data_IF_856272683313
#
_entry.id   IF_856272683313
#
_cell.length_a   1.000
_cell.length_b   1.000
_cell.length_c   1.000
_cell.angle_alpha   90.00
_cell.angle_beta   90.00
_cell.angle_gamma   90.00
#
_symmetry.space_group_name_H-M   'P 1'
#
loop_
_entity.id
_entity.type
_entity.pdbx_description
1 polymer ?
2 polymer ?
3 non-polymer ?
4 water ?
#
# COMPACT_ATOMS: atom_id res chain seq x y z
N UNK A 5 24.60 1.01 -13.27
CA UNK A 5 24.48 -0.40 -12.96
C UNK A 5 23.47 -0.67 -11.87
N UNK A 6 22.62 -1.67 -12.08
CA UNK A 6 21.55 -1.96 -11.11
C UNK A 6 22.14 -2.33 -9.75
N UNK A 7 23.13 -3.23 -9.74
CA UNK A 7 23.75 -3.66 -8.49
C UNK A 7 24.36 -2.47 -7.75
N UNK A 8 25.10 -1.63 -8.46
CA UNK A 8 25.72 -0.46 -7.82
C UNK A 8 24.67 0.55 -7.37
N UNK A 9 23.61 0.75 -8.17
CA UNK A 9 22.59 1.70 -7.79
C UNK A 9 21.89 1.29 -6.50
N UNK A 10 21.51 0.01 -6.39
CA UNK A 10 20.75 -0.42 -5.22
C UNK A 10 21.60 -0.37 -3.96
N UNK A 11 22.87 -0.75 -4.08
CA UNK A 11 23.80 -0.67 -2.96
C UNK A 11 24.00 0.77 -2.48
N UNK A 12 24.12 1.71 -3.43
CA UNK A 12 24.22 3.12 -3.05
C UNK A 12 22.99 3.58 -2.29
N UNK A 13 21.81 3.13 -2.72
CA UNK A 13 20.58 3.48 -2.00
C UNK A 13 20.59 2.88 -0.59
N UNK A 14 21.02 1.62 -0.48
CA UNK A 14 21.00 0.96 0.82
C UNK A 14 21.94 1.63 1.80
N UNK A 15 22.98 2.30 1.30
CA UNK A 15 23.91 3.05 2.16
C UNK A 15 23.34 4.39 2.58
N UNK A 16 22.50 5.02 1.76
CA UNK A 16 21.99 6.35 2.03
C UNK A 16 20.95 6.39 3.13
N UNK A 17 20.58 5.24 3.70
CA UNK A 17 19.50 5.21 4.67
C UNK A 17 19.79 6.00 5.95
N UNK A 18 21.08 6.20 6.28
CA UNK A 18 21.47 6.85 7.53
C UNK A 18 20.99 8.30 7.63
N UNK A 19 20.50 8.91 6.55
CA UNK A 19 20.04 10.29 6.60
C UNK A 19 18.53 10.44 6.53
N UNK A 20 17.82 9.33 6.43
CA UNK A 20 16.37 9.30 6.54
C UNK A 20 15.95 8.60 7.83
N UNK A 21 16.78 8.68 8.89
CA UNK A 21 16.52 8.03 10.18
C UNK A 21 15.62 8.86 11.08
N UNK A 22 14.51 9.31 10.54
CA UNK A 22 13.58 10.15 11.25
C UNK A 22 12.92 9.38 12.38
N UNK A 23 12.41 10.13 13.37
CA UNK A 23 11.79 9.54 14.55
C UNK A 23 10.64 8.59 14.19
N UNK A 24 10.56 7.50 14.93
CA UNK A 24 9.48 6.52 14.83
C UNK A 24 8.89 6.27 16.22
N UNK A 25 8.78 7.32 17.03
CA UNK A 25 8.50 7.13 18.45
C UNK A 25 7.09 6.62 18.72
N UNK A 26 6.09 7.06 17.94
CA UNK A 26 4.73 6.60 18.24
C UNK A 26 4.61 5.10 18.07
N UNK A 27 5.21 4.54 17.01
CA UNK A 27 5.14 3.09 16.86
C UNK A 27 5.92 2.30 17.89
N UNK A 28 6.81 2.97 18.64
CA UNK A 28 7.58 2.35 19.71
C UNK A 28 6.87 2.42 21.06
N UNK A 29 5.75 3.12 21.15
CA UNK A 29 5.07 3.20 22.44
C UNK A 29 4.54 1.85 22.87
N UNK A 30 4.52 1.62 24.19
CA UNK A 30 4.10 0.31 24.70
C UNK A 30 2.70 -0.04 24.22
N UNK A 31 1.81 0.94 24.18
CA UNK A 31 0.41 0.71 23.79
C UNK A 31 0.31 0.28 22.34
N UNK A 32 1.34 0.56 21.53
CA UNK A 32 1.29 0.26 20.11
C UNK A 32 2.12 -0.96 19.72
N UNK A 33 2.81 -1.61 20.68
CA UNK A 33 3.71 -2.70 20.34
C UNK A 33 2.99 -3.80 19.57
N UNK A 34 1.79 -4.15 19.98
CA UNK A 34 1.08 -5.26 19.36
C UNK A 34 0.31 -4.83 18.11
N UNK A 35 0.52 -3.60 17.64
CA UNK A 35 -0.09 -3.12 16.40
C UNK A 35 0.86 -3.19 15.21
N UNK A 36 2.07 -3.71 15.43
CA UNK A 36 3.10 -3.84 14.42
C UNK A 36 3.35 -5.32 14.16
N UNK A 37 3.33 -5.74 12.89
CA UNK A 37 3.69 -7.11 12.59
C UNK A 37 5.14 -7.40 12.93
N UNK A 38 6.02 -6.43 12.69
CA UNK A 38 7.45 -6.59 12.85
C UNK A 38 7.97 -5.48 13.75
N UNK A 39 8.71 -5.87 14.79
CA UNK A 39 9.17 -4.93 15.82
C UNK A 39 9.97 -3.78 15.21
N UNK A 40 10.73 -4.05 14.15
CA UNK A 40 11.70 -3.12 13.59
C UNK A 40 11.17 -2.28 12.43
N UNK A 41 9.95 -2.54 11.98
CA UNK A 41 9.42 -1.84 10.83
C UNK A 41 8.30 -0.96 11.33
N UNK A 42 8.57 0.36 11.40
CA UNK A 42 7.67 1.30 12.04
C UNK A 42 7.51 2.52 11.16
N UNK A 43 6.37 3.20 11.26
CA UNK A 43 6.14 4.41 10.45
C UNK A 43 6.90 5.62 11.01
N UNK A 44 7.44 6.45 10.11
CA UNK A 44 7.95 7.74 10.59
C UNK A 44 6.82 8.54 11.24
N UNK A 45 7.11 9.20 12.35
CA UNK A 45 6.07 9.97 13.02
C UNK A 45 5.51 11.05 12.11
N UNK A 46 6.36 11.74 11.34
CA UNK A 46 5.88 12.92 10.65
C UNK A 46 5.02 12.63 9.42
N UNK A 47 5.04 11.41 8.90
CA UNK A 47 4.19 11.07 7.75
C UNK A 47 3.20 9.97 8.10
N UNK A 48 3.15 9.51 9.35
CA UNK A 48 2.24 8.43 9.70
C UNK A 48 0.80 8.88 9.54
N UNK A 49 -0.10 7.92 9.28
CA UNK A 49 -1.52 8.21 9.25
C UNK A 49 -2.02 8.27 10.69
N UNK A 50 -2.50 9.43 11.12
CA UNK A 50 -3.02 9.60 12.47
C UNK A 50 -4.52 9.32 12.45
N UNK A 51 -4.98 8.38 13.29
CA UNK A 51 -6.40 8.00 13.28
C UNK A 51 -7.17 8.81 14.30
N UNK A 52 -8.19 9.51 13.83
CA UNK A 52 -9.02 10.34 14.67
C UNK A 52 -10.29 9.58 15.04
N UNK A 53 -11.08 10.16 15.92
CA UNK A 53 -12.43 9.67 16.21
C UNK A 53 -12.43 8.28 16.86
N UNK A 54 -11.40 7.96 17.62
CA UNK A 54 -11.33 6.66 18.26
C UNK A 54 -12.19 6.55 19.50
N UNK A 55 -12.39 5.31 19.95
CA UNK A 55 -13.09 5.03 21.19
C UNK A 55 -12.47 5.83 22.34
N UNK A 56 -13.23 6.70 22.99
CA UNK A 56 -12.64 7.55 24.04
C UNK A 56 -12.19 6.77 25.26
N UNK A 57 -12.56 5.49 25.40
CA UNK A 57 -12.07 4.67 26.51
C UNK A 57 -10.70 4.07 26.24
N UNK A 58 -10.24 4.11 24.99
CA UNK A 58 -8.94 3.58 24.65
C UNK A 58 -7.92 4.70 24.85
N UNK A 59 -6.93 4.52 25.72
CA UNK A 59 -5.95 5.60 25.93
C UNK A 59 -5.17 5.97 24.68
N UNK A 60 -4.84 5.01 23.81
CA UNK A 60 -4.15 5.29 22.56
C UNK A 60 -4.98 4.68 21.44
N UNK A 61 -5.65 5.52 20.66
CA UNK A 61 -6.48 5.01 19.57
C UNK A 61 -6.09 5.63 18.23
N UNK A 62 -4.96 6.31 18.16
CA UNK A 62 -4.64 7.10 16.98
C UNK A 62 -3.58 6.47 16.12
N UNK A 63 -3.22 5.21 16.36
CA UNK A 63 -2.07 4.59 15.73
C UNK A 63 -2.42 3.46 14.76
N UNK A 64 -1.84 3.54 13.55
CA UNK A 64 -1.77 2.41 12.64
C UNK A 64 -0.40 2.43 11.97
N UNK A 65 0.14 1.26 11.68
CA UNK A 65 1.44 1.20 11.01
C UNK A 65 1.23 1.48 9.52
N UNK A 66 1.28 2.77 9.16
CA UNK A 66 0.97 3.21 7.80
C UNK A 66 1.50 4.61 7.64
N UNK A 67 1.94 4.94 6.42
CA UNK A 67 2.37 6.29 6.10
C UNK A 67 1.78 6.76 4.79
N UNK A 68 1.49 8.06 4.71
CA UNK A 68 1.16 8.69 3.45
C UNK A 68 2.41 8.77 2.60
N UNK A 69 2.31 8.38 1.32
CA UNK A 69 3.40 8.50 0.35
C UNK A 69 2.90 9.41 -0.77
N UNK A 70 3.57 10.58 -0.93
CA UNK A 70 3.28 11.52 -2.03
C UNK A 70 4.36 11.37 -3.09
N UNK A 71 3.99 11.27 -4.36
CA UNK A 71 5.03 11.22 -5.40
C UNK A 71 5.74 12.54 -5.55
N UNK A 72 5.04 13.65 -5.26
CA UNK A 72 5.63 14.97 -5.30
C UNK A 72 5.13 15.72 -4.09
N UNK A 73 5.88 16.76 -3.71
CA UNK A 73 5.53 17.46 -2.47
C UNK A 73 4.14 18.09 -2.52
N UNK A 74 3.67 18.46 -3.69
CA UNK A 74 2.37 19.11 -3.70
C UNK A 74 1.21 18.20 -3.95
N UNK A 75 1.42 16.87 -3.86
CA UNK A 75 0.48 15.95 -4.47
C UNK A 75 -0.87 16.04 -3.80
N UNK A 76 -1.92 15.97 -4.62
CA UNK A 76 -3.25 15.80 -4.06
C UNK A 76 -3.33 14.43 -3.40
N UNK A 77 -4.32 14.26 -2.53
CA UNK A 77 -4.58 12.93 -1.98
C UNK A 77 -4.89 11.90 -3.05
N UNK A 78 -5.64 12.30 -4.08
CA UNK A 78 -5.97 11.38 -5.17
C UNK A 78 -4.74 10.85 -5.88
N UNK A 79 -3.65 11.63 -5.90
CA UNK A 79 -2.39 11.22 -6.54
C UNK A 79 -1.42 10.59 -5.53
N UNK A 80 -1.84 10.39 -4.28
CA UNK A 80 -0.99 9.84 -3.23
C UNK A 80 -1.37 8.40 -2.91
N UNK A 81 -0.58 7.80 -2.01
CA UNK A 81 -0.75 6.43 -1.58
C UNK A 81 -0.66 6.38 -0.06
N UNK A 82 -1.21 5.32 0.51
CA UNK A 82 -0.93 4.94 1.89
C UNK A 82 -0.24 3.61 1.82
N UNK A 83 0.97 3.55 2.33
CA UNK A 83 1.71 2.29 2.43
C UNK A 83 1.49 1.75 3.82
N UNK A 84 1.00 0.50 3.91
CA UNK A 84 0.68 -0.06 5.20
C UNK A 84 0.95 -1.56 5.20
N UNK A 85 1.07 -2.13 6.40
CA UNK A 85 1.17 -3.59 6.52
C UNK A 85 -0.20 -4.26 6.39
N UNK A 86 -0.17 -5.54 6.05
CA UNK A 86 -1.40 -6.32 6.13
C UNK A 86 -1.99 -6.28 7.53
N UNK A 87 -3.32 -6.31 7.62
CA UNK A 87 -3.96 -6.29 8.94
C UNK A 87 -3.47 -7.42 9.84
N UNK A 88 -3.37 -7.12 11.13
CA UNK A 88 -3.27 -8.13 12.17
C UNK A 88 -4.68 -8.35 12.70
N UNK A 89 -4.86 -9.45 13.43
CA UNK A 89 -6.20 -9.71 13.94
C UNK A 89 -6.73 -8.52 14.72
N UNK A 90 -5.85 -7.84 15.46
CA UNK A 90 -6.28 -6.74 16.31
C UNK A 90 -6.22 -5.38 15.65
N UNK A 91 -5.88 -5.31 14.35
CA UNK A 91 -5.84 -4.03 13.65
C UNK A 91 -6.80 -3.94 12.48
N UNK A 92 -7.65 -4.96 12.26
CA UNK A 92 -8.63 -4.90 11.18
C UNK A 92 -9.54 -3.69 11.36
N UNK A 93 -10.02 -3.45 12.57
CA UNK A 93 -10.93 -2.31 12.77
C UNK A 93 -10.23 -0.99 12.49
N UNK A 94 -8.96 -0.86 12.94
CA UNK A 94 -8.19 0.36 12.66
C UNK A 94 -7.95 0.54 11.17
N UNK A 95 -7.68 -0.55 10.44
CA UNK A 95 -7.54 -0.45 8.99
C UNK A 95 -8.78 0.18 8.34
N UNK A 96 -9.98 -0.26 8.72
CA UNK A 96 -11.17 0.31 8.11
C UNK A 96 -11.42 1.75 8.58
N UNK A 97 -11.06 2.08 9.83
CA UNK A 97 -11.09 3.48 10.24
C UNK A 97 -10.20 4.31 9.33
N UNK A 98 -9.01 3.80 9.01
CA UNK A 98 -8.10 4.53 8.14
C UNK A 98 -8.71 4.71 6.76
N UNK A 99 -9.23 3.64 6.16
CA UNK A 99 -9.79 3.72 4.82
C UNK A 99 -10.91 4.75 4.79
N UNK A 100 -11.77 4.73 5.80
CA UNK A 100 -12.90 5.67 5.83
C UNK A 100 -12.41 7.09 6.02
N UNK A 101 -11.54 7.32 7.00
CA UNK A 101 -11.08 8.67 7.31
C UNK A 101 -10.36 9.32 6.13
N UNK A 102 -9.54 8.56 5.42
CA UNK A 102 -8.71 9.11 4.35
C UNK A 102 -9.46 9.15 3.02
N UNK A 103 -10.72 8.70 3.01
CA UNK A 103 -11.53 8.73 1.81
C UNK A 103 -10.97 7.83 0.70
N UNK A 104 -10.21 6.80 1.08
CA UNK A 104 -9.63 5.89 0.11
C UNK A 104 -10.73 5.08 -0.59
N UNK A 105 -10.58 4.91 -1.90
CA UNK A 105 -11.56 4.17 -2.68
C UNK A 105 -10.97 2.98 -3.41
N UNK A 106 -9.65 2.78 -3.32
CA UNK A 106 -8.97 1.67 -3.96
C UNK A 106 -7.96 1.11 -2.98
N UNK A 107 -7.94 -0.21 -2.85
CA UNK A 107 -6.97 -0.93 -2.02
C UNK A 107 -6.21 -1.89 -2.91
N UNK A 108 -4.90 -1.92 -2.80
CA UNK A 108 -4.05 -2.86 -3.52
C UNK A 108 -3.44 -3.81 -2.51
N UNK A 109 -3.84 -5.08 -2.55
CA UNK A 109 -3.28 -6.13 -1.70
C UNK A 109 -2.27 -6.92 -2.52
N UNK A 110 -1.04 -7.04 -2.02
CA UNK A 110 0.04 -7.65 -2.79
C UNK A 110 0.45 -9.02 -2.29
N UNK A 111 -0.28 -9.60 -1.32
CA UNK A 111 0.05 -10.92 -0.78
C UNK A 111 -1.20 -11.76 -0.75
N UNK A 112 -1.00 -13.07 -0.55
CA UNK A 112 -2.09 -13.90 -0.04
C UNK A 112 -2.29 -13.63 1.46
N UNK A 113 -3.38 -14.13 2.05
CA UNK A 113 -3.52 -14.03 3.52
C UNK A 113 -2.39 -14.76 4.22
N UNK A 114 -2.02 -15.95 3.71
CA UNK A 114 -0.98 -16.79 4.30
C UNK A 114 -0.03 -17.21 3.18
N UNK A 115 1.28 -17.13 3.45
CA UNK A 115 2.29 -17.64 2.54
C UNK A 115 3.33 -18.37 3.38
N UNK A 116 3.62 -19.61 2.98
CA UNK A 116 4.62 -20.45 3.65
C UNK A 116 4.33 -20.55 5.15
N UNK A 117 3.06 -20.80 5.48
CA UNK A 117 2.66 -21.00 6.87
C UNK A 117 2.62 -19.77 7.74
N UNK A 118 2.85 -18.57 7.20
CA UNK A 118 2.87 -17.34 7.98
C UNK A 118 1.78 -16.38 7.53
N UNK A 119 1.16 -15.71 8.49
CA UNK A 119 0.09 -14.78 8.19
C UNK A 119 0.69 -13.47 7.68
N UNK A 120 0.31 -13.07 6.46
CA UNK A 120 0.76 -11.81 5.85
C UNK A 120 -0.33 -10.76 5.88
N UNK A 121 -1.57 -11.18 6.09
CA UNK A 121 -2.69 -10.25 6.20
C UNK A 121 -3.87 -11.04 6.68
N UNK A 122 -4.45 -10.65 7.81
CA UNK A 122 -5.70 -11.27 8.25
C UNK A 122 -6.82 -10.78 7.35
N UNK A 123 -7.74 -11.69 6.99
CA UNK A 123 -8.84 -11.34 6.11
C UNK A 123 -9.66 -10.22 6.74
N UNK A 124 -9.80 -9.10 6.01
CA UNK A 124 -10.52 -7.93 6.50
C UNK A 124 -11.74 -7.60 5.64
N UNK A 125 -12.13 -8.50 4.74
CA UNK A 125 -13.29 -8.30 3.88
C UNK A 125 -14.26 -9.45 4.10
N UNK A 126 -15.55 -9.21 3.89
CA UNK A 126 -16.54 -10.29 4.04
C UNK A 126 -16.46 -11.25 2.87
N UNK A 127 -17.02 -12.44 3.08
CA UNK A 127 -17.25 -13.35 1.96
C UNK A 127 -18.15 -12.70 0.94
N UNK A 128 -18.05 -13.15 -0.32
CA UNK A 128 -18.86 -12.57 -1.37
C UNK A 128 -20.34 -12.56 -1.01
N UNK A 129 -20.96 -11.40 -1.17
CA UNK A 129 -22.38 -11.12 -0.92
C UNK A 129 -22.68 -10.89 0.55
N UNK A 130 -21.70 -11.05 1.44
CA UNK A 130 -21.94 -10.97 2.86
C UNK A 130 -21.68 -9.57 3.40
N UNK A 131 -22.18 -9.34 4.61
CA UNK A 131 -22.12 -8.05 5.28
C UNK A 131 -21.45 -8.28 6.62
N UNK A 132 -20.46 -7.44 6.97
CA UNK A 132 -19.80 -7.60 8.27
C UNK A 132 -19.61 -6.22 8.88
N UNK A 133 -19.68 -6.15 10.21
CA UNK A 133 -19.31 -4.95 10.93
C UNK A 133 -17.90 -5.13 11.48
N UNK A 134 -17.07 -4.12 11.28
CA UNK A 134 -15.71 -4.12 11.82
C UNK A 134 -15.67 -2.90 12.71
N UNK A 135 -15.93 -3.08 13.99
CA UNK A 135 -16.04 -1.94 14.87
C UNK A 135 -17.23 -1.10 14.45
N UNK A 136 -16.99 0.20 14.27
CA UNK A 136 -18.02 1.14 13.85
C UNK A 136 -18.25 1.14 12.35
N UNK A 137 -17.46 0.40 11.58
CA UNK A 137 -17.59 0.37 10.13
C UNK A 137 -18.39 -0.85 9.67
N UNK A 138 -19.19 -0.66 8.63
CA UNK A 138 -19.97 -1.74 8.02
C UNK A 138 -19.46 -1.94 6.60
N UNK A 139 -19.22 -3.19 6.21
CA UNK A 139 -18.69 -3.51 4.88
C UNK A 139 -19.55 -4.62 4.24
N UNK A 140 -20.06 -4.36 3.05
CA UNK A 140 -20.71 -5.37 2.20
C UNK A 140 -19.78 -5.76 1.07
N UNK A 141 -19.59 -7.05 0.86
CA UNK A 141 -18.86 -7.53 -0.32
C UNK A 141 -19.93 -7.72 -1.40
N UNK A 142 -19.98 -6.80 -2.35
CA UNK A 142 -21.05 -6.79 -3.35
C UNK A 142 -20.81 -7.81 -4.43
N UNK A 143 -19.56 -7.92 -4.90
CA UNK A 143 -19.27 -8.79 -6.03
C UNK A 143 -17.77 -8.99 -6.10
N UNK A 144 -17.37 -10.21 -6.40
CA UNK A 144 -15.99 -10.54 -6.70
C UNK A 144 -15.87 -10.88 -8.17
N UNK A 145 -14.81 -10.39 -8.80
CA UNK A 145 -14.51 -10.64 -10.20
C UNK A 145 -13.09 -11.20 -10.29
N UNK A 146 -12.95 -12.44 -10.76
CA UNK A 146 -11.69 -13.15 -10.69
C UNK A 146 -11.00 -13.06 -12.04
N UNK A 147 -9.77 -12.58 -12.05
CA UNK A 147 -8.89 -12.56 -13.19
C UNK A 147 -7.75 -13.56 -12.98
N UNK A 148 -6.87 -13.67 -13.97
CA UNK A 148 -5.81 -14.66 -13.91
C UNK A 148 -4.91 -14.43 -12.71
N UNK A 149 -4.45 -13.19 -12.53
CA UNK A 149 -3.47 -12.86 -11.52
C UNK A 149 -4.06 -12.20 -10.29
N UNK A 150 -5.33 -11.77 -10.33
CA UNK A 150 -5.87 -10.99 -9.23
C UNK A 150 -7.37 -11.16 -9.18
N UNK A 151 -7.93 -10.82 -8.04
CA UNK A 151 -9.37 -10.79 -7.84
C UNK A 151 -9.74 -9.37 -7.47
N UNK A 152 -10.81 -8.85 -8.06
CA UNK A 152 -11.34 -7.55 -7.68
C UNK A 152 -12.53 -7.78 -6.78
N UNK A 153 -12.57 -7.10 -5.63
CA UNK A 153 -13.73 -7.16 -4.76
C UNK A 153 -14.35 -5.77 -4.66
N UNK A 154 -15.62 -5.66 -5.01
CA UNK A 154 -16.35 -4.40 -4.89
C UNK A 154 -16.94 -4.36 -3.49
N UNK A 155 -16.41 -3.50 -2.64
CA UNK A 155 -16.82 -3.41 -1.26
C UNK A 155 -17.61 -2.11 -1.07
N UNK A 156 -18.63 -2.15 -0.23
CA UNK A 156 -19.36 -0.95 0.12
C UNK A 156 -19.13 -0.69 1.60
N UNK A 157 -18.52 0.45 1.91
CA UNK A 157 -18.09 0.81 3.26
C UNK A 157 -18.95 1.97 3.77
N UNK A 158 -19.44 1.83 5.01
CA UNK A 158 -20.18 2.91 5.64
C UNK A 158 -19.94 2.88 7.14
N UNK A 159 -20.33 3.97 7.81
CA UNK A 159 -20.27 4.06 9.26
C UNK A 159 -21.60 3.60 9.84
N UNK A 160 -21.56 2.65 10.78
CA UNK A 160 -22.79 2.13 11.36
C UNK A 160 -23.60 3.27 11.97
N UNK A 161 -24.91 3.21 11.77
CA UNK A 161 -25.84 4.16 12.36
C UNK A 161 -25.90 5.51 11.69
N UNK A 162 -25.06 5.77 10.70
CA UNK A 162 -25.04 7.07 10.00
C UNK A 162 -25.26 6.82 8.52
N UNK A 163 -26.47 7.13 8.06
CA UNK A 163 -26.75 7.11 6.63
C UNK A 163 -25.92 8.14 5.88
N UNK A 164 -25.84 7.93 4.57
CA UNK A 164 -25.13 8.82 3.64
C UNK A 164 -23.65 8.94 3.96
N UNK A 165 -23.06 7.93 4.59
CA UNK A 165 -21.62 7.80 4.64
C UNK A 165 -21.11 6.70 3.74
N UNK A 166 -21.98 6.05 2.98
CA UNK A 166 -21.57 4.90 2.20
C UNK A 166 -20.68 5.34 1.02
N UNK A 167 -19.63 4.57 0.79
CA UNK A 167 -18.86 4.73 -0.43
C UNK A 167 -18.34 3.37 -0.87
N UNK A 168 -18.14 3.22 -2.18
CA UNK A 168 -17.57 1.99 -2.71
C UNK A 168 -16.05 2.01 -2.61
N UNK A 169 -15.49 0.92 -2.08
CA UNK A 169 -14.04 0.71 -2.02
C UNK A 169 -13.71 -0.50 -2.89
N UNK A 170 -12.79 -0.33 -3.84
CA UNK A 170 -12.47 -1.37 -4.80
C UNK A 170 -11.17 -2.02 -4.35
N UNK A 171 -11.22 -3.29 -3.97
CA UNK A 171 -10.03 -4.01 -3.51
C UNK A 171 -9.46 -4.86 -4.65
N UNK A 172 -8.26 -4.52 -5.08
CA UNK A 172 -7.55 -5.26 -6.13
C UNK A 172 -6.55 -6.17 -5.44
N UNK A 173 -6.84 -7.45 -5.42
CA UNK A 173 -6.06 -8.42 -4.66
C UNK A 173 -5.19 -9.23 -5.62
N UNK A 174 -3.92 -8.90 -5.66
CA UNK A 174 -2.99 -9.64 -6.51
C UNK A 174 -2.66 -10.95 -5.80
N UNK A 175 -2.89 -12.07 -6.48
CA UNK A 175 -2.85 -13.38 -5.82
C UNK A 175 -1.66 -14.26 -6.20
N UNK A 176 -0.91 -13.94 -7.25
CA UNK A 176 0.09 -14.87 -7.77
C UNK A 176 1.53 -14.42 -7.56
N UNK A 177 1.78 -13.37 -6.77
CA UNK A 177 3.17 -13.02 -6.51
C UNK A 177 3.87 -14.23 -5.88
N UNK A 178 5.09 -14.54 -6.28
CA UNK A 178 5.75 -15.75 -5.76
C UNK A 178 6.11 -15.62 -4.29
N UNK A 179 6.16 -16.78 -3.63
CA UNK A 179 6.48 -16.81 -2.20
C UNK A 179 7.86 -16.27 -1.93
N UNK A 180 8.78 -16.47 -2.89
CA UNK A 180 10.13 -15.92 -2.83
C UNK A 180 10.41 -15.17 -4.11
N UNK A 181 11.17 -14.07 -3.99
CA UNK A 181 11.59 -13.31 -5.15
C UNK A 181 10.46 -12.51 -5.77
N UNK A 182 10.53 -12.29 -7.08
CA UNK A 182 9.58 -11.43 -7.78
C UNK A 182 9.08 -12.18 -9.01
N UNK A 183 7.97 -11.73 -9.62
CA UNK A 183 7.54 -12.35 -10.87
C UNK A 183 8.65 -12.24 -11.91
N UNK A 184 8.81 -13.30 -12.71
CA UNK A 184 9.87 -13.32 -13.71
C UNK A 184 9.62 -12.37 -14.88
N UNK A 185 8.39 -11.92 -15.06
CA UNK A 185 8.15 -10.84 -16.00
C UNK A 185 7.02 -9.97 -15.48
N UNK A 186 6.97 -8.69 -15.87
CA UNK A 186 6.06 -7.74 -15.19
C UNK A 186 4.70 -7.59 -15.83
N UNK A 187 4.39 -8.40 -16.84
CA UNK A 187 3.13 -8.23 -17.57
C UNK A 187 1.92 -8.29 -16.66
N UNK A 188 1.88 -9.28 -15.76
CA UNK A 188 0.73 -9.40 -14.86
C UNK A 188 0.59 -8.19 -13.96
N UNK A 189 1.69 -7.74 -13.38
CA UNK A 189 1.65 -6.56 -12.52
C UNK A 189 1.25 -5.33 -13.30
N UNK A 190 1.76 -5.19 -14.54
CA UNK A 190 1.44 -4.00 -15.33
C UNK A 190 -0.05 -3.97 -15.68
N UNK A 191 -0.62 -5.11 -16.04
CA UNK A 191 -2.04 -5.12 -16.37
C UNK A 191 -2.88 -4.82 -15.15
N UNK A 192 -2.49 -5.39 -13.99
CA UNK A 192 -3.13 -5.12 -12.71
C UNK A 192 -3.05 -3.63 -12.39
N UNK A 193 -1.85 -3.05 -12.49
CA UNK A 193 -1.71 -1.62 -12.17
C UNK A 193 -2.50 -0.74 -13.12
N UNK A 194 -2.65 -1.16 -14.39
CA UNK A 194 -3.44 -0.34 -15.30
C UNK A 194 -4.90 -0.27 -14.86
N UNK A 195 -5.47 -1.40 -14.40
CA UNK A 195 -6.84 -1.40 -13.92
C UNK A 195 -6.98 -0.58 -12.66
N UNK A 196 -6.01 -0.70 -11.73
CA UNK A 196 -6.03 0.10 -10.51
C UNK A 196 -6.04 1.58 -10.87
N UNK A 197 -5.16 1.96 -11.80
CA UNK A 197 -5.03 3.35 -12.16
C UNK A 197 -6.32 3.91 -12.77
N UNK A 198 -6.92 3.18 -13.71
CA UNK A 198 -8.14 3.68 -14.33
C UNK A 198 -9.27 3.76 -13.32
N UNK A 199 -9.36 2.80 -12.38
CA UNK A 199 -10.40 2.88 -11.37
C UNK A 199 -10.21 4.13 -10.51
N UNK A 200 -9.01 4.31 -9.96
CA UNK A 200 -8.74 5.49 -9.16
C UNK A 200 -9.01 6.77 -9.94
N UNK A 201 -8.57 6.81 -11.20
CA UNK A 201 -8.75 8.03 -12.00
C UNK A 201 -10.22 8.37 -12.21
N UNK A 202 -11.08 7.36 -12.23
CA UNK A 202 -12.49 7.53 -12.57
C UNK A 202 -13.31 8.05 -11.40
N UNK A 203 -12.77 8.04 -10.18
CA UNK A 203 -13.52 8.41 -8.98
C UNK A 203 -13.18 9.84 -8.61
N UNK A 204 -14.19 10.71 -8.62
CA UNK A 204 -13.98 12.15 -8.54
C UNK A 204 -13.18 12.53 -7.29
N UNK A 205 -13.73 12.26 -6.11
CA UNK A 205 -13.17 12.81 -4.89
C UNK A 205 -12.22 11.84 -4.18
N UNK A 206 -11.55 10.94 -4.90
CA UNK A 206 -10.88 9.82 -4.22
C UNK A 206 -9.68 10.27 -3.39
N UNK A 207 -9.53 9.67 -2.21
CA UNK A 207 -8.35 9.84 -1.40
C UNK A 207 -7.24 8.90 -1.84
N UNK A 208 -6.17 8.80 -1.05
CA UNK A 208 -5.00 8.00 -1.47
C UNK A 208 -5.32 6.52 -1.68
N UNK A 209 -4.62 5.91 -2.62
CA UNK A 209 -4.70 4.47 -2.84
C UNK A 209 -3.95 3.75 -1.72
N UNK A 210 -4.62 2.83 -1.05
CA UNK A 210 -3.99 2.04 0.02
C UNK A 210 -3.27 0.86 -0.61
N UNK A 211 -2.00 0.64 -0.25
CA UNK A 211 -1.22 -0.47 -0.80
C UNK A 211 -0.62 -1.21 0.38
N UNK A 212 -0.75 -2.53 0.43
CA UNK A 212 -0.22 -3.27 1.56
C UNK A 212 0.48 -4.55 1.16
N UNK A 213 1.41 -4.95 2.03
CA UNK A 213 2.17 -6.19 1.98
C UNK A 213 2.41 -6.59 3.44
N UNK A 214 3.12 -7.70 3.68
CA UNK A 214 3.25 -8.14 5.08
C UNK A 214 3.84 -7.06 5.96
N UNK A 215 4.87 -6.37 5.49
CA UNK A 215 5.46 -5.29 6.29
C UNK A 215 5.10 -3.91 5.77
N UNK A 216 4.54 -3.83 4.58
CA UNK A 216 4.21 -2.55 4.02
C UNK A 216 5.40 -1.82 3.46
N UNK A 217 6.46 -2.54 3.07
CA UNK A 217 7.62 -1.81 2.52
C UNK A 217 8.20 -2.43 1.25
N UNK A 218 8.25 -3.77 1.15
CA UNK A 218 8.95 -4.42 0.04
C UNK A 218 8.11 -4.52 -1.23
N UNK A 219 7.11 -5.42 -1.22
CA UNK A 219 6.22 -5.45 -2.37
C UNK A 219 5.45 -4.15 -2.46
N UNK A 220 5.11 -3.54 -1.31
CA UNK A 220 4.37 -2.29 -1.33
C UNK A 220 5.19 -1.22 -2.03
N UNK A 221 6.46 -1.08 -1.67
CA UNK A 221 7.29 -0.07 -2.32
C UNK A 221 7.51 -0.35 -3.79
N UNK A 222 7.60 -1.64 -4.15
CA UNK A 222 7.77 -2.00 -5.56
C UNK A 222 6.54 -1.59 -6.39
N UNK A 223 5.34 -1.93 -5.91
CA UNK A 223 4.14 -1.52 -6.64
C UNK A 223 4.02 0.01 -6.71
N UNK A 224 4.23 0.71 -5.58
CA UNK A 224 4.07 2.17 -5.59
C UNK A 224 5.08 2.81 -6.54
N UNK A 225 6.34 2.39 -6.50
CA UNK A 225 7.34 3.06 -7.33
C UNK A 225 7.07 2.80 -8.81
N UNK A 226 6.69 1.56 -9.19
CA UNK A 226 6.28 1.31 -10.57
C UNK A 226 5.14 2.23 -10.96
N UNK A 227 4.12 2.31 -10.10
CA UNK A 227 2.95 3.14 -10.43
C UNK A 227 3.34 4.60 -10.63
N UNK A 228 4.22 5.13 -9.76
CA UNK A 228 4.67 6.52 -9.90
C UNK A 228 5.37 6.73 -11.23
N UNK A 229 6.30 5.84 -11.56
CA UNK A 229 7.08 5.99 -12.78
C UNK A 229 6.22 5.87 -14.03
N UNK A 230 5.29 4.91 -14.05
CA UNK A 230 4.43 4.80 -15.22
C UNK A 230 3.57 6.05 -15.36
N UNK A 231 3.13 6.63 -14.24
CA UNK A 231 2.35 7.85 -14.36
C UNK A 231 3.16 9.02 -14.90
N UNK A 232 4.48 9.05 -14.66
CA UNK A 232 5.31 10.07 -15.28
C UNK A 232 5.29 9.90 -16.79
N UNK A 233 5.39 8.65 -17.26
CA UNK A 233 5.35 8.37 -18.68
C UNK A 233 3.99 8.69 -19.27
N UNK A 234 2.90 8.47 -18.50
CA UNK A 234 1.58 8.86 -18.99
C UNK A 234 1.53 10.36 -19.28
N UNK A 235 2.10 11.17 -18.38
CA UNK A 235 2.01 12.61 -18.52
C UNK A 235 3.03 13.15 -19.50
N UNK A 236 4.25 12.62 -19.47
CA UNK A 236 5.37 13.22 -20.20
C UNK A 236 5.82 12.46 -21.44
N UNK A 237 5.39 11.21 -21.65
CA UNK A 237 5.75 10.45 -22.82
C UNK A 237 6.94 9.51 -22.61
N UNK A 238 7.16 8.67 -23.63
CA UNK A 238 8.13 7.57 -23.50
C UNK A 238 9.57 8.05 -23.46
N UNK A 239 9.85 9.28 -23.90
CA UNK A 239 11.22 9.78 -23.89
C UNK A 239 11.54 10.66 -22.69
N UNK A 240 10.67 10.67 -21.68
CA UNK A 240 10.90 11.51 -20.52
C UNK A 240 12.04 10.97 -19.67
N UNK A 241 12.55 11.82 -18.79
CA UNK A 241 13.55 11.40 -17.82
C UNK A 241 12.91 10.51 -16.77
N UNK A 242 13.49 9.34 -16.58
CA UNK A 242 13.07 8.40 -15.54
C UNK A 242 14.28 8.21 -14.64
N UNK A 243 14.10 8.47 -13.34
CA UNK A 243 15.18 8.39 -12.37
C UNK A 243 14.70 7.46 -11.26
N UNK A 244 14.97 6.16 -11.42
CA UNK A 244 14.51 5.18 -10.42
C UNK A 244 15.13 5.43 -9.05
N UNK A 245 16.44 5.67 -8.91
CA UNK A 245 16.99 5.93 -7.57
C UNK A 245 16.34 7.11 -6.90
N UNK A 246 16.14 8.22 -7.62
CA UNK A 246 15.57 9.40 -7.00
C UNK A 246 14.13 9.16 -6.56
N UNK A 247 13.37 8.39 -7.34
CA UNK A 247 12.00 8.07 -6.94
C UNK A 247 11.98 7.18 -5.71
N UNK A 248 12.89 6.21 -5.64
CA UNK A 248 13.00 5.38 -4.42
C UNK A 248 13.40 6.24 -3.23
N UNK A 249 14.33 7.18 -3.43
CA UNK A 249 14.70 8.07 -2.33
C UNK A 249 13.50 8.91 -1.86
N UNK A 250 12.68 9.38 -2.80
CA UNK A 250 11.51 10.17 -2.43
C UNK A 250 10.55 9.35 -1.58
N UNK A 251 10.22 8.13 -2.01
CA UNK A 251 9.30 7.34 -1.17
C UNK A 251 9.95 6.92 0.15
N UNK A 252 11.26 6.67 0.16
CA UNK A 252 11.94 6.28 1.39
C UNK A 252 12.02 7.42 2.40
N UNK A 253 11.91 8.67 1.95
CA UNK A 253 11.84 9.79 2.88
C UNK A 253 10.52 9.83 3.62
N UNK A 254 9.55 9.01 3.19
CA UNK A 254 8.22 9.00 3.75
C UNK A 254 7.85 7.70 4.44
N UNK A 255 8.54 6.59 4.15
CA UNK A 255 8.39 5.38 4.97
C UNK A 255 9.67 4.59 4.81
N UNK A 256 10.25 4.12 5.91
CA UNK A 256 11.56 3.48 5.88
C UNK A 256 11.59 2.25 5.00
N UNK A 257 12.64 2.15 4.18
CA UNK A 257 12.96 0.85 3.59
C UNK A 257 12.14 0.46 2.40
N UNK A 258 11.37 1.37 1.84
CA UNK A 258 10.56 1.02 0.68
C UNK A 258 11.46 0.46 -0.43
N UNK A 259 11.03 -0.68 -1.01
CA UNK A 259 11.79 -1.51 -1.96
C UNK A 259 12.92 -2.19 -1.22
N UNK A 260 12.76 -3.48 -0.93
CA UNK A 260 13.65 -4.19 -0.03
C UNK A 260 14.79 -4.93 -0.70
N UNK A 261 14.61 -5.44 -1.92
CA UNK A 261 15.59 -6.36 -2.48
C UNK A 261 16.10 -5.92 -3.85
N UNK A 262 17.25 -6.48 -4.23
CA UNK A 262 17.79 -6.22 -5.55
C UNK A 262 16.90 -6.78 -6.65
N UNK A 263 16.23 -7.92 -6.41
CA UNK A 263 15.30 -8.42 -7.43
C UNK A 263 14.13 -7.47 -7.63
N UNK A 264 13.61 -6.90 -6.54
CA UNK A 264 12.57 -5.88 -6.68
C UNK A 264 13.06 -4.69 -7.46
N UNK A 265 14.28 -4.25 -7.16
CA UNK A 265 14.84 -3.10 -7.88
C UNK A 265 14.92 -3.40 -9.38
N UNK A 266 15.44 -4.59 -9.74
CA UNK A 266 15.50 -4.97 -11.14
C UNK A 266 14.10 -5.07 -11.75
N UNK A 267 13.13 -5.55 -10.96
CA UNK A 267 11.76 -5.69 -11.45
C UNK A 267 11.14 -4.33 -11.78
N UNK A 268 11.44 -3.30 -10.99
CA UNK A 268 10.93 -1.97 -11.30
C UNK A 268 11.42 -1.51 -12.67
N UNK A 269 12.72 -1.66 -12.92
CA UNK A 269 13.25 -1.25 -14.22
C UNK A 269 12.60 -2.03 -15.34
N UNK A 270 12.37 -3.33 -15.11
CA UNK A 270 11.79 -4.18 -16.15
C UNK A 270 10.35 -3.77 -16.44
N UNK A 271 9.59 -3.46 -15.39
CA UNK A 271 8.22 -3.04 -15.55
C UNK A 271 8.14 -1.75 -16.35
N UNK A 272 8.98 -0.77 -16.02
CA UNK A 272 8.96 0.49 -16.76
C UNK A 272 9.32 0.27 -18.22
N UNK A 273 10.36 -0.52 -18.48
CA UNK A 273 10.75 -0.81 -19.86
C UNK A 273 9.64 -1.51 -20.62
N UNK A 274 8.93 -2.45 -19.97
CA UNK A 274 7.84 -3.11 -20.68
C UNK A 274 6.70 -2.16 -20.94
N UNK A 275 6.40 -1.27 -19.98
CA UNK A 275 5.37 -0.27 -20.21
C UNK A 275 5.71 0.58 -21.43
N UNK A 276 6.98 0.98 -21.54
CA UNK A 276 7.44 1.79 -22.67
C UNK A 276 7.31 1.02 -23.97
N UNK A 277 7.73 -0.24 -23.97
CA UNK A 277 7.70 -1.05 -25.20
C UNK A 277 6.29 -1.37 -25.64
N UNK A 278 5.33 -1.50 -24.73
CA UNK A 278 3.96 -1.68 -25.20
C UNK A 278 3.44 -0.41 -25.85
N UNK A 279 3.80 0.75 -25.32
CA UNK A 279 3.39 2.01 -25.93
C UNK A 279 4.00 2.16 -27.33
N UNK A 280 5.26 1.78 -27.49
CA UNK A 280 5.95 1.98 -28.77
C UNK A 280 5.41 1.07 -29.85
N UNK A 281 4.82 -0.05 -29.47
CA UNK A 281 4.17 -0.93 -30.44
C UNK A 281 2.96 -0.25 -31.08
N UNK B 5 5.44 -9.53 18.09
CA UNK B 5 6.00 -8.89 16.89
C UNK B 5 7.37 -9.50 16.57
N UNK B 6 7.76 -9.51 15.30
CA UNK B 6 9.02 -10.18 14.91
C UNK B 6 9.99 -9.31 14.14
N UNK B 7 10.70 -9.89 13.16
CA UNK B 7 11.73 -9.17 12.40
C UNK B 7 11.67 -9.47 10.90
N UNK B 9 13.30 -9.48 7.60
CA UNK B 9 14.52 -9.38 6.82
C UNK B 9 14.29 -10.16 5.54
N UNK B 10 13.00 -10.36 5.25
CA UNK B 10 12.48 -10.76 3.94
C UNK B 10 12.60 -12.25 3.63
#
# INVERSE_FOLDING_TARGET
GSGSGFWEEFETLQQQECKLLYSRKEGQRQENKNKNRYKNILPFDHTRVVLHDGDPNEPVSDYINANIIMPEFGSSGKKSYIATQGCLQNTVNDFWRMVFQENSRVIVMTTKEVERGKSKCVKYWPDEYALKEYGVMRVRNVKESAAHDYTLRELKLSKVGQGNTERTVWQYHFRTWPDHGVPSDPGGVLDFLEEVHHKQESIMDAGPVVVHSSAGIGRTGTFIVIDILIDIIREKGVDCDIDVPKTIQMVRSQRSGMVQTEAQYRFIYMAVQHYIETLQRR
EPKXPGEXVNIEF
#
